data_IF_568912671214
#
_entry.id   IF_568912671214
#
_cell.length_a   1.000
_cell.length_b   1.000
_cell.length_c   1.000
_cell.angle_alpha   90.00
_cell.angle_beta   90.00
_cell.angle_gamma   90.00
#
_symmetry.space_group_name_H-M   'P 1'
#
loop_
_entity.id
_entity.type
_entity.pdbx_description
1 polymer ?
#
# COMPACT_ATOMS: atom_id res chain seq x y z
N UNK A 1 -5.54 18.76 2.17
CA UNK A 1 -4.59 18.14 1.44
C UNK A 1 -3.17 18.39 1.25
N UNK A 2 -2.17 17.95 1.72
CA UNK A 2 -0.88 18.03 1.53
C UNK A 2 -0.51 16.80 0.64
N UNK A 3 0.58 16.74 0.17
CA UNK A 3 1.83 16.10 -0.39
C UNK A 3 2.85 16.54 -0.71
N UNK A 4 3.63 15.91 -0.66
CA UNK A 4 4.73 15.59 -0.94
C UNK A 4 5.83 14.44 -1.18
N UNK A 5 6.84 14.79 -2.36
CA UNK A 5 7.85 13.78 -2.83
C UNK A 5 9.14 13.80 -2.77
N UNK A 6 9.49 12.17 -2.79
CA UNK A 6 10.90 11.88 -2.45
C UNK A 6 11.62 10.51 -3.40
N UNK A 7 12.20 10.41 -3.13
CA UNK A 7 13.33 9.33 -4.14
C UNK A 7 14.00 8.60 -3.59
N UNK A 8 14.68 7.34 -3.82
CA UNK A 8 15.65 6.71 -2.79
C UNK A 8 16.56 7.05 -4.09
N UNK A 9 17.95 6.58 -3.26
CA UNK A 9 18.88 6.33 -4.57
C UNK A 9 18.05 4.66 -5.25
N UNK A 10 18.50 4.48 -6.69
CA UNK A 10 18.63 3.66 -7.42
C UNK A 10 19.22 1.92 -6.66
N UNK A 11 18.65 1.11 -6.98
CA UNK A 11 18.51 0.21 -6.32
C UNK A 11 18.92 -1.09 -7.47
N UNK A 12 20.09 -2.15 -7.01
CA UNK A 12 20.68 -2.91 -8.00
C UNK A 12 19.33 -4.83 -7.58
N UNK A 13 19.17 -5.73 -8.36
CA UNK A 13 18.62 -6.61 -7.82
C UNK A 13 19.00 -7.15 -6.62
N UNK A 14 20.06 -6.78 -6.31
CA UNK A 14 20.79 -7.42 -4.52
C UNK A 14 19.94 -7.36 -3.60
N UNK A 15 19.39 -5.53 -3.22
CA UNK A 15 19.42 -4.69 -2.54
C UNK A 15 17.95 -5.18 -2.28
N UNK A 16 16.91 -5.66 -3.19
CA UNK A 16 15.65 -5.17 -3.35
C UNK A 16 15.15 -6.72 -2.32
N UNK A 17 14.01 -6.27 -1.36
CA UNK A 17 13.70 -7.45 0.04
C UNK A 17 14.54 -7.25 1.16
N UNK A 18 15.83 -5.96 1.16
CA UNK A 18 16.99 -6.23 2.39
C UNK A 18 16.48 -5.23 3.07
N UNK A 19 17.25 -4.95 4.24
CA UNK A 19 17.36 -3.89 5.08
C UNK A 19 17.54 -2.88 4.52
N UNK A 20 18.55 -2.57 3.57
CA UNK A 20 19.31 -1.11 2.83
C UNK A 20 17.61 -0.66 2.02
N UNK A 21 16.64 -1.15 1.50
CA UNK A 21 15.65 -0.92 0.71
C UNK A 21 14.81 -0.11 2.33
N UNK A 22 14.70 -1.33 2.80
CA UNK A 22 13.94 -0.56 4.29
C UNK A 22 14.17 0.72 4.78
N UNK A 23 15.34 0.85 5.22
CA UNK A 23 15.98 2.31 5.55
C UNK A 23 16.05 3.43 4.52
N UNK A 24 16.23 3.13 3.25
CA UNK A 24 16.32 3.98 2.10
C UNK A 24 14.81 4.18 1.89
N UNK A 25 13.59 3.58 1.99
CA UNK A 25 12.49 3.84 1.65
C UNK A 25 12.31 4.94 2.96
N UNK A 26 12.18 4.30 4.62
CA UNK A 26 12.09 5.26 5.55
C UNK A 26 12.64 6.80 5.50
N UNK A 27 13.65 7.08 4.91
CA UNK A 27 14.05 8.22 5.00
C UNK A 27 13.42 8.97 3.98
N UNK A 28 13.20 8.29 2.92
CA UNK A 28 12.49 9.09 1.11
C UNK A 28 10.82 9.34 1.55
N UNK A 29 10.39 8.45 2.81
CA UNK A 29 9.14 9.18 3.42
C UNK A 29 9.00 10.08 4.35
N UNK A 30 10.25 10.58 5.15
CA UNK A 30 9.99 11.51 5.72
C UNK A 30 10.85 12.54 5.32
N UNK A 31 11.66 12.57 4.44
CA UNK A 31 11.70 13.28 3.32
C UNK A 31 10.41 13.92 2.57
N UNK A 32 9.82 13.44 2.07
CA UNK A 32 8.27 13.46 1.57
C UNK A 32 7.38 14.18 2.28
N UNK A 33 7.15 13.59 3.66
CA UNK A 33 6.78 14.19 5.14
C UNK A 33 6.88 15.62 5.05
N UNK A 34 8.09 15.63 5.52
CA UNK A 34 9.32 16.97 5.42
C UNK A 34 8.79 17.95 4.19
N UNK A 35 8.76 17.43 3.24
CA UNK A 35 8.34 18.94 1.96
C UNK A 35 6.39 19.17 2.12
N UNK A 36 6.11 18.13 2.13
CA UNK A 36 4.67 17.84 2.60
C UNK A 36 4.32 18.94 3.79
N UNK A 37 5.26 19.29 4.19
CA UNK A 37 4.66 20.09 5.79
C UNK A 37 4.04 19.43 6.53
N UNK A 38 4.10 17.98 6.92
CA UNK A 38 3.43 17.18 7.66
C UNK A 38 4.39 17.03 8.52
N UNK A 39 4.07 17.23 10.35
CA UNK A 39 5.61 17.02 10.95
C UNK A 39 4.89 15.59 11.70
N UNK A 40 3.30 15.85 11.86
CA UNK A 40 2.68 14.70 13.04
C UNK A 40 2.33 13.24 11.95
N UNK A 41 2.93 11.97 11.99
CA UNK A 41 2.73 10.87 11.52
C UNK A 41 1.33 10.37 11.18
N UNK A 42 0.92 10.83 12.39
CA UNK A 42 -0.97 10.78 12.69
C UNK A 42 -1.90 11.61 11.45
N UNK A 43 -1.02 12.78 10.58
CA UNK A 43 -1.59 13.47 9.79
C UNK A 43 -1.56 12.77 8.28
N UNK A 44 -0.74 11.85 8.30
CA UNK A 44 -0.56 10.69 7.42
C UNK A 44 -1.44 9.64 6.82
N UNK A 45 -2.38 9.60 5.08
CA UNK A 45 -3.10 9.05 5.44
C UNK A 45 -3.01 8.06 4.00
N UNK A 46 -1.80 8.23 3.13
CA UNK A 46 -1.46 7.47 2.25
C UNK A 46 -0.25 7.52 1.91
N UNK A 47 0.30 6.42 1.14
CA UNK A 47 1.66 6.56 1.16
C UNK A 47 2.46 5.54 -0.16
N UNK A 48 2.37 6.49 -1.26
CA UNK A 48 2.08 5.42 -2.59
C UNK A 48 3.76 5.15 -2.77
N UNK A 49 3.82 4.05 -3.08
CA UNK A 49 5.61 4.11 -3.61
C UNK A 49 5.63 3.31 -4.48
N UNK A 50 6.46 3.66 -5.84
CA UNK A 50 6.67 2.87 -7.11
C UNK A 50 8.04 2.61 -6.91
N UNK A 51 8.72 1.30 -7.02
CA UNK A 51 9.66 0.03 -6.76
C UNK A 51 9.97 -0.26 -7.98
N UNK A 52 11.16 -0.52 -8.20
CA UNK A 52 11.61 -1.08 -9.29
C UNK A 52 11.60 -2.87 -9.74
N UNK A 53 11.03 -3.34 -10.84
CA UNK A 53 11.25 -4.76 -11.10
C UNK A 53 12.18 -5.21 -11.87
N UNK A 54 12.31 -6.18 -11.74
CA UNK A 54 13.73 -6.92 -12.41
C UNK A 54 13.42 -7.56 -13.75
N UNK A 55 13.84 -7.96 -14.47
CA UNK A 55 13.79 -9.28 -15.15
C UNK A 55 14.50 -10.20 -14.84
N UNK A 56 14.33 -11.73 -15.42
CA UNK A 56 15.06 -12.74 -14.85
C UNK A 56 16.37 -12.23 -15.62
N UNK A 57 16.95 -12.05 -16.93
CA UNK A 57 18.09 -11.68 -17.04
C UNK A 57 19.16 -11.04 -16.02
N UNK A 58 18.39 -9.87 -15.87
CA UNK A 58 18.94 -8.52 -14.33
C UNK A 58 19.38 -9.61 -13.26
N UNK A 59 18.19 -10.17 -13.13
CA UNK A 59 18.95 -11.17 -11.71
C UNK A 59 19.93 -12.32 -11.66
N UNK A 60 19.80 -12.81 -12.68
CA UNK A 60 20.83 -13.58 -13.39
C UNK A 60 22.33 -13.51 -13.51
N UNK A 61 22.05 -12.17 -13.71
CA UNK A 61 23.52 -11.37 -14.04
C UNK A 61 24.05 -10.56 -13.03
N UNK A 62 23.33 -10.57 -11.94
CA UNK A 62 23.88 -9.99 -10.68
C UNK A 62 23.88 -11.03 -9.62
N UNK A 63 23.84 -12.50 -9.88
CA UNK A 63 24.13 -13.64 -9.24
C UNK A 63 25.36 -14.16 -9.99
N UNK A 64 25.69 -14.32 -11.36
CA UNK A 64 27.05 -14.31 -11.89
C UNK A 64 27.83 -13.71 -11.46
N UNK A 65 27.67 -12.00 -11.33
CA UNK A 65 28.46 -11.59 -10.64
C UNK A 65 28.58 -10.91 -9.11
N UNK A 66 28.21 -12.11 -8.42
CA UNK A 66 28.44 -12.36 -7.12
C UNK A 66 27.33 -11.71 -6.21
N UNK A 67 26.65 -11.10 -6.89
CA UNK A 67 25.90 -10.14 -6.21
C UNK A 67 24.15 -10.96 -6.08
N UNK A 68 23.81 -11.90 -5.57
CA UNK A 68 22.56 -12.52 -5.42
C UNK A 68 21.42 -11.73 -4.81
N UNK A 69 20.44 -11.83 -5.35
CA UNK A 69 19.18 -11.27 -5.20
C UNK A 69 18.45 -11.84 -3.96
N UNK A 70 17.50 -11.60 -3.56
CA UNK A 70 16.85 -12.62 -2.10
C UNK A 70 15.84 -13.71 -3.19
N UNK A 71 15.91 -13.95 -4.04
CA UNK A 71 14.83 -14.45 -4.80
C UNK A 71 15.19 -14.39 -6.23
N UNK A 72 15.01 -15.65 -7.24
CA UNK A 72 15.57 -16.00 -8.29
C UNK A 72 14.21 -15.57 -9.51
N UNK A 73 13.47 -16.12 -8.56
CA UNK A 73 12.18 -15.23 -9.49
C UNK A 73 11.56 -14.04 -9.37
N UNK A 74 11.11 -13.30 -10.96
CA UNK A 74 11.24 -11.86 -10.92
C UNK A 74 9.85 -11.22 -9.88
N UNK A 75 8.92 -12.58 -9.95
CA UNK A 75 7.28 -12.05 -9.05
C UNK A 75 7.73 -12.29 -8.19
N UNK A 76 8.71 -13.12 -7.16
CA UNK A 76 8.95 -13.23 -5.98
C UNK A 76 9.77 -12.16 -5.66
N UNK A 77 11.04 -11.93 -6.21
CA UNK A 77 11.63 -10.42 -6.03
C UNK A 77 10.64 -9.37 -5.52
N UNK A 78 9.77 -8.98 -6.52
CA UNK A 78 8.93 -8.05 -6.78
C UNK A 78 8.20 -7.95 -5.65
N UNK A 79 7.36 -8.77 -4.97
CA UNK A 79 7.03 -8.82 -3.86
C UNK A 79 7.56 -8.56 -2.29
N UNK A 80 8.83 -9.24 -2.70
CA UNK A 80 9.59 -8.93 -2.01
C UNK A 80 10.10 -7.13 -1.51
N UNK A 81 10.29 -6.93 -2.48
CA UNK A 81 10.56 -5.19 -2.87
C UNK A 81 8.82 -4.58 -2.41
N UNK A 82 7.92 -5.07 -2.51
CA UNK A 82 6.73 -4.08 -2.02
C UNK A 82 6.41 -4.35 -0.70
N UNK A 83 6.97 -5.57 0.01
CA UNK A 83 6.93 -5.86 1.44
C UNK A 83 8.03 -4.70 2.07
N UNK A 84 9.27 -5.12 1.51
CA UNK A 84 10.20 -4.11 2.37
C UNK A 84 10.47 -2.61 2.13
N UNK A 85 8.92 -2.20 1.04
CA UNK A 85 9.16 -0.34 1.09
C UNK A 85 7.84 -0.11 1.77
N UNK A 86 6.95 -1.24 2.20
CA UNK A 86 5.79 -1.12 3.23
C UNK A 86 6.52 -1.05 4.85
N UNK A 87 7.33 -1.98 5.30
CA UNK A 87 8.35 -1.74 6.04
C UNK A 87 8.93 -0.48 6.58
N UNK A 88 9.56 0.04 5.37
CA UNK A 88 10.17 1.54 5.54
C UNK A 88 9.14 2.45 5.23
N UNK A 89 7.91 2.42 4.86
CA UNK A 89 6.40 3.86 5.61
C UNK A 89 6.26 2.95 6.99
N UNK A 90 5.96 1.58 7.31
CA UNK A 90 5.87 1.78 8.63
C UNK A 90 6.42 2.10 9.69
N UNK A 91 7.88 1.96 9.35
CA UNK A 91 9.18 2.90 10.44
C UNK A 91 9.11 4.09 10.26
N UNK A 92 9.03 4.79 9.22
CA UNK A 92 9.36 6.16 9.38
C UNK A 92 7.92 6.97 9.64
N UNK A 93 6.87 5.81 9.57
CA UNK A 93 5.68 6.57 10.81
C UNK A 93 5.72 6.53 12.09
N UNK A 94 6.36 5.67 12.32
CA UNK A 94 6.27 4.86 13.79
C UNK A 94 5.34 3.93 14.11
N UNK A 95 4.90 3.38 13.03
CA UNK A 95 3.73 2.34 13.13
C UNK A 95 4.40 0.99 13.61
N UNK A 96 5.73 0.50 13.57
CA UNK A 96 6.34 -0.23 13.68
C UNK A 96 7.91 0.05 14.76
N UNK A 97 8.44 -0.77 15.79
CA UNK A 97 9.48 -0.24 16.45
C UNK A 97 10.87 -0.33 15.42
N UNK A 98 11.65 0.05 15.61
CA UNK A 98 12.77 0.33 14.58
C UNK A 98 13.57 -1.25 14.66
N UNK A 99 13.52 -1.93 16.15
CA UNK A 99 14.08 -3.20 16.02
C UNK A 99 12.91 -4.26 15.69
N UNK A 100 11.87 -4.25 15.01
CA UNK A 100 10.92 -5.03 14.29
C UNK A 100 11.14 -4.78 12.91
N UNK A 101 11.14 -3.54 12.51
CA UNK A 101 10.85 -3.33 11.33
C UNK A 101 12.41 -3.41 10.63
N UNK A 102 12.44 -4.73 10.68
CA UNK A 102 14.45 -5.22 10.33
C UNK A 102 13.32 -6.53 9.03
N UNK A 103 15.10 -6.44 7.94
CA UNK A 103 14.61 -7.85 7.01
C UNK A 103 14.44 -8.86 7.62
N UNK A 104 14.98 -9.51 8.73
CA UNK A 104 14.63 -11.07 9.36
C UNK A 104 13.37 -11.22 9.55
N UNK A 105 11.94 -10.14 9.47
CA UNK A 105 10.42 -10.34 10.12
C UNK A 105 9.88 -10.28 8.41
N UNK A 106 10.83 -10.22 7.78
CA UNK A 106 9.59 -9.85 6.31
C UNK A 106 9.00 -11.11 6.03
N UNK A 107 7.94 -11.05 5.56
CA UNK A 107 6.65 -12.31 5.43
C UNK A 107 6.90 -13.45 6.42
N UNK A 108 7.78 -13.01 7.95
CA UNK A 108 7.68 -14.12 8.66
C UNK A 108 6.89 -13.75 9.77
N UNK A 109 6.50 -12.27 10.10
CA UNK A 109 5.75 -11.43 10.88
C UNK A 109 4.53 -10.96 10.14
N UNK A 110 3.55 -11.38 9.73
CA UNK A 110 2.54 -10.86 8.81
C UNK A 110 1.55 -9.63 9.97
N UNK A 111 1.71 -9.98 11.23
CA UNK A 111 1.40 -8.77 12.45
C UNK A 111 1.88 -7.54 12.13
N UNK A 112 3.15 -7.38 11.66
CA UNK A 112 4.04 -6.43 11.36
C UNK A 112 3.11 -5.75 9.45
N UNK A 113 2.43 -4.36 9.53
CA UNK A 113 2.18 -3.96 8.67
C UNK A 113 2.28 -2.03 8.68
N UNK A 114 2.12 -1.40 7.41
CA UNK A 114 1.86 -0.19 7.74
C UNK A 114 0.79 0.15 7.32
N UNK A 115 -0.60 0.77 7.71
CA UNK A 115 -1.87 0.94 7.88
C UNK A 115 -2.00 1.92 6.53
N UNK A 116 -1.33 2.84 6.53
CA UNK A 116 -1.23 3.54 5.09
C UNK A 116 0.05 3.67 3.55
N UNK A 117 0.56 2.57 3.44
CA UNK A 117 1.19 2.08 2.84
C UNK A 117 0.53 1.31 1.89
N UNK A 118 0.99 1.98 0.41
CA UNK A 118 0.83 1.29 -1.37
C UNK A 118 1.72 1.35 -1.87
N UNK A 119 2.36 0.17 -1.94
CA UNK A 119 3.39 -0.47 -2.33
C UNK A 119 3.23 -1.31 -4.11
N UNK A 120 3.70 -0.68 -5.18
CA UNK A 120 3.83 -0.84 -6.15
C UNK A 120 4.92 -1.36 -6.48
N UNK A 121 5.37 -2.39 -8.07
CA UNK A 121 6.34 -2.40 -8.56
C UNK A 121 6.38 -1.91 -10.74
N UNK A 122 7.66 -2.27 -10.93
CA UNK A 122 7.51 -1.88 -12.09
C UNK A 122 8.98 -2.07 -13.06
N UNK A 123 9.12 -2.39 -13.91
CA UNK A 123 10.60 -1.86 -14.82
C UNK A 123 10.88 -0.64 -15.45
N UNK A 124 9.81 0.05 -15.41
CA UNK A 124 10.36 1.49 -16.04
C UNK A 124 10.91 2.20 -14.54
N UNK A 125 11.24 1.89 -13.59
CA UNK A 125 11.82 3.01 -12.26
C UNK A 125 13.11 1.62 -12.14
N UNK A 126 13.95 2.63 -11.67
CA UNK A 126 15.33 2.02 -10.35
C UNK A 126 15.51 2.32 -9.25
N UNK A 127 14.36 3.31 -8.99
CA UNK A 127 14.34 3.60 -7.56
C UNK A 127 12.66 3.43 -6.25
N UNK A 128 12.84 3.62 -5.58
CA UNK A 128 11.73 3.57 -4.98
C UNK A 128 11.16 5.83 -5.06
N UNK A 129 9.88 5.79 -6.00
CA UNK A 129 9.51 7.01 -6.13
C UNK A 129 7.90 7.00 -5.04
N UNK A 130 8.47 7.69 -3.68
CA UNK A 130 7.49 8.19 -2.75
C UNK A 130 6.46 9.02 -2.83
N UNK A 131 5.44 8.60 -2.77
CA UNK A 131 4.37 10.13 -2.48
C UNK A 131 3.85 9.75 -1.37
N UNK A 132 3.59 10.85 -0.32
CA UNK A 132 2.71 11.09 0.76
C UNK A 132 2.07 11.91 0.93
N UNK A 133 0.60 11.41 1.22
CA UNK A 133 -0.75 12.55 0.82
C UNK A 133 -1.06 12.48 2.59
N UNK A 134 -1.01 13.02 2.99
CA UNK A 134 -1.66 13.74 4.37
C UNK A 134 -2.39 14.80 4.79
N UNK A 135 -2.78 15.50 5.42
CA UNK A 135 -3.52 16.69 6.27
C UNK A 135 -2.35 17.82 6.63
N UNK A 136 -2.37 18.93 6.19
CA UNK A 136 -0.89 19.77 6.71
C UNK A 136 -2.20 21.73 7.38
N UNK A 137 -1.78 21.84 8.18
CA UNK A 137 -2.02 23.31 8.34
C UNK A 137 -1.59 24.27 7.55
N UNK A 138 -0.38 23.53 6.89
CA UNK A 138 0.35 25.04 5.94
C UNK A 138 -0.14 24.93 4.61
N UNK A 139 -0.96 23.77 4.30
CA UNK A 139 -1.74 23.67 3.04
C UNK A 139 -3.51 24.36 3.23
N UNK A 140 -3.50 24.77 1.84
CA UNK A 140 -4.96 25.34 1.93
C UNK A 140 -5.62 24.83 1.09
N UNK A 141 -6.82 25.10 0.79
CA UNK A 141 -8.00 24.14 -0.27
C UNK A 141 -8.83 22.98 -0.05
N UNK A 142 -9.83 23.24 -0.76
CA UNK A 142 -10.97 22.43 -0.12
C UNK A 142 -10.70 20.62 0.37
N UNK A 143 -9.93 20.13 -0.44
CA UNK A 143 -9.56 18.97 -0.24
C UNK A 143 -9.34 18.34 1.43
N UNK A 144 -9.89 17.15 1.61
CA UNK A 144 -9.23 16.08 2.79
C UNK A 144 -8.74 15.11 2.04
N UNK A 145 -8.28 14.33 3.04
CA UNK A 145 -7.98 12.83 2.48
C UNK A 145 -8.40 12.09 4.35
N UNK A 146 -8.63 11.10 4.15
CA UNK A 146 -8.73 9.88 5.36
C UNK A 146 -8.50 8.76 4.80
N UNK A 147 -7.89 7.66 5.75
CA UNK A 147 -7.85 6.58 5.47
C UNK A 147 -8.31 5.11 6.33
N UNK A 148 -8.43 4.25 6.25
CA UNK A 148 -8.74 2.82 7.18
C UNK A 148 -8.39 1.40 6.98
N UNK A 149 -8.15 0.83 7.84
CA UNK A 149 -7.30 -0.51 6.85
C UNK A 149 -9.11 -1.57 7.28
N UNK A 150 -8.95 -2.95 6.36
CA UNK A 150 -10.08 -3.90 6.56
C UNK A 150 -9.16 -5.05 6.55
N UNK A 151 -10.03 -5.81 7.81
CA UNK A 151 -9.41 -7.09 7.77
C UNK A 151 -9.42 -8.22 6.91
N UNK A 152 -10.57 -8.66 6.10
CA UNK A 152 -10.66 -9.42 5.43
C UNK A 152 -11.36 -8.60 4.22
N UNK A 153 -11.70 -8.98 2.99
CA UNK A 153 -12.35 -8.90 1.87
C UNK A 153 -14.06 -8.27 1.82
N UNK A 154 -14.04 -9.20 3.14
CA UNK A 154 -15.48 -8.50 3.20
C UNK A 154 -16.34 -7.20 4.46
N UNK A 155 -14.77 -7.28 4.99
CA UNK A 155 -14.43 -6.11 5.86
C UNK A 155 -15.28 -4.85 5.23
N UNK A 156 -16.30 -4.72 5.52
CA UNK A 156 -17.22 -3.40 5.37
C UNK A 156 -17.25 -2.54 5.71
N UNK A 157 -17.00 -2.89 7.31
CA UNK A 157 -17.28 -2.20 8.89
C UNK A 157 -15.94 -1.45 8.58
N UNK A 158 -15.01 -1.92 8.25
CA UNK A 158 -13.77 -1.53 8.27
C UNK A 158 -13.83 -0.26 7.26
N UNK A 159 -14.01 -0.77 6.19
CA UNK A 159 -13.88 0.15 4.65
C UNK A 159 -14.54 1.71 5.39
N UNK A 160 -15.79 1.20 5.92
CA UNK A 160 -17.17 2.47 6.34
C UNK A 160 -15.95 3.10 6.86
N UNK A 161 -15.22 3.45 7.94
CA UNK A 161 -14.25 4.07 8.73
C UNK A 161 -13.47 5.43 7.51
N UNK A 162 -13.41 5.52 6.53
CA UNK A 162 -13.26 6.04 5.97
C UNK A 162 -14.40 7.34 5.28
N UNK A 163 -15.55 6.59 5.45
CA UNK A 163 -16.51 7.25 5.18
C UNK A 163 -16.85 7.88 6.22
N UNK A 164 -17.23 7.37 7.26
CA UNK A 164 -16.97 8.30 8.57
C UNK A 164 -16.06 9.59 9.14
N UNK A 165 -15.09 9.35 8.94
CA UNK A 165 -13.86 10.06 8.98
C UNK A 165 -13.86 11.19 8.02
N UNK A 166 -14.25 11.50 6.72
CA UNK A 166 -14.69 12.36 5.63
C UNK A 166 -16.06 12.76 6.20
N UNK A 167 -16.56 12.68 6.60
CA UNK A 167 -18.00 13.44 7.08
C UNK A 167 -19.23 13.36 6.30
N UNK A 168 -19.33 11.89 4.90
CA UNK A 168 -20.36 11.70 5.01
C UNK A 168 -21.94 10.96 5.28
N UNK A 169 -22.96 11.05 4.87
CA UNK A 169 -23.60 10.46 5.52
C UNK A 169 -23.38 8.97 5.66
N UNK A 170 -24.34 8.54 7.29
CA UNK A 170 -24.17 7.09 7.64
C UNK A 170 -25.07 6.18 6.51
N UNK A 171 -24.67 4.85 5.98
CA UNK A 171 -25.51 4.08 4.98
C UNK A 171 -24.51 3.16 4.74
N UNK A 172 -25.10 1.93 4.43
CA UNK A 172 -24.30 1.18 3.47
C UNK A 172 -23.47 1.94 2.35
N UNK A 173 -23.95 2.06 1.45
CA UNK A 173 -23.37 3.10 0.34
C UNK A 173 -23.86 4.80 1.02
N UNK A 174 -22.16 5.52 -0.07
CA UNK A 174 -22.23 6.74 -0.10
C UNK A 174 -23.96 7.26 -0.61
N UNK A 175 -24.69 8.38 -0.35
CA UNK A 175 -25.92 8.83 -1.47
C UNK A 175 -25.23 9.71 -2.41
N UNK A 176 -25.76 9.10 -3.46
CA UNK A 176 -25.45 9.91 -4.86
C UNK A 176 -25.05 11.34 -4.79
N UNK A 177 -26.29 12.17 -3.98
CA UNK A 177 -25.82 13.36 -4.32
C UNK A 177 -24.96 13.91 -3.50
N UNK A 178 -24.07 13.09 -2.65
CA UNK A 178 -22.66 12.99 -1.72
C UNK A 178 -21.47 12.23 -2.84
N UNK A 179 -21.59 11.66 -3.48
CA UNK A 179 -20.42 10.75 -4.06
C UNK A 179 -20.04 11.91 -5.06
N UNK A 180 -20.31 12.69 -5.32
CA UNK A 180 -19.82 14.08 -6.41
C UNK A 180 -18.94 14.97 -5.39
N UNK A 181 -18.92 14.34 -4.15
CA UNK A 181 -17.57 15.31 -3.58
C UNK A 181 -16.38 14.49 -3.93
N UNK A 182 -16.17 13.19 -3.91
CA UNK A 182 -14.85 11.80 -4.17
C UNK A 182 -13.90 12.50 -5.34
N UNK A 183 -12.69 12.48 -5.17
CA UNK A 183 -11.99 13.14 -6.45
C UNK A 183 -11.11 11.96 -6.34
N UNK A 184 -10.95 10.94 -5.16
CA UNK A 184 -10.26 9.37 -5.72
C UNK A 184 -10.27 8.81 -4.59
N UNK A 185 -10.42 7.42 -4.75
CA UNK A 185 -10.17 6.49 -3.80
C UNK A 185 -9.27 5.37 -4.45
N UNK A 186 -8.26 5.14 -3.43
CA UNK A 186 -7.13 4.25 -3.18
C UNK A 186 -7.22 2.99 -2.10
N UNK A 187 -7.15 1.78 -3.06
CA UNK A 187 -7.30 0.39 -2.28
C UNK A 187 -6.01 -0.30 -2.53
N UNK A 188 -5.33 -1.11 -1.40
CA UNK A 188 -4.66 -2.29 -1.45
C UNK A 188 -5.34 -3.22 -0.78
N UNK A 189 -5.03 -4.40 -1.55
CA UNK A 189 -6.01 -5.95 -1.22
C UNK A 189 -4.89 -7.34 -1.90
N UNK A 190 -5.08 -8.08 -0.70
CA UNK A 190 -4.53 -9.48 -1.47
C UNK A 190 -5.61 -10.39 -1.06
N UNK A 191 -5.45 -11.73 -1.31
CA UNK A 191 -6.28 -12.75 -1.21
C UNK A 191 -5.22 -13.46 0.23
N UNK A 192 -5.99 -13.81 1.00
CA UNK A 192 -5.47 -14.25 2.49
C UNK A 192 -4.79 -15.43 2.45
N UNK A 193 -3.23 -15.58 2.85
CA UNK A 193 -2.24 -15.90 3.14
C UNK A 193 -2.60 -17.87 3.42
N UNK A 194 -3.72 -18.18 4.13
CA UNK A 194 -3.92 -19.61 4.51
C UNK A 194 -5.35 -19.74 3.85
N UNK A 195 -5.77 -19.42 2.42
CA UNK A 195 -6.28 -19.65 1.61
C UNK A 195 -7.98 -19.51 2.31
N UNK A 196 -8.59 -18.53 3.37
CA UNK A 196 -9.30 -18.87 3.69
C UNK A 196 -10.10 -17.25 4.14
N UNK A 197 -11.54 -17.42 4.13
CA UNK A 197 -12.01 -15.89 4.08
C UNK A 197 -13.01 -16.10 5.08
N UNK A 198 -13.17 -15.59 6.56
CA UNK A 198 -13.75 -16.12 7.65
C UNK A 198 -13.93 -17.34 7.69
N UNK A 199 -13.01 -18.17 7.90
CA UNK A 199 -12.89 -20.16 7.73
C UNK A 199 -13.35 -20.35 6.85
N UNK A 200 -13.58 -20.15 5.35
CA UNK A 200 -14.08 -20.68 4.16
C UNK A 200 -13.24 -20.35 3.52
N UNK A 201 -12.96 -21.89 2.60
CA UNK A 201 -11.95 -21.64 1.48
C UNK A 201 -12.13 -20.71 0.46
N UNK A 202 -11.26 -19.86 -0.35
CA UNK A 202 -11.23 -18.90 -1.68
C UNK A 202 -10.79 -20.10 -2.70
N UNK A 203 -10.53 -19.58 -3.98
CA UNK A 203 -9.94 -20.72 -4.58
C UNK A 203 -9.02 -19.28 -5.32
N UNK A 204 -8.52 -18.24 -5.03
CA UNK A 204 -7.94 -16.96 -5.46
C UNK A 204 -6.27 -17.59 -5.96
N UNK A 205 -5.97 -18.38 -4.81
CA UNK A 205 -4.37 -18.67 -4.55
C UNK A 205 -4.18 -20.21 -5.63
N UNK A 206 -4.78 -20.92 -5.61
CA UNK A 206 -4.75 -22.34 -6.51
C UNK A 206 -5.50 -22.02 -7.79
N UNK A 207 -5.99 -20.96 -8.48
CA UNK A 207 -6.23 -20.99 -9.58
C UNK A 207 -5.65 -20.25 -10.67
N UNK A 208 -5.21 -21.78 -11.36
CA UNK A 208 -4.33 -21.79 -12.56
C UNK A 208 -4.62 -20.81 -14.08
N UNK A 209 -5.71 -20.78 -14.00
CA UNK A 209 -6.28 -19.74 -15.20
C UNK A 209 -6.17 -18.04 -15.04
N UNK A 210 -6.58 -17.69 -13.50
CA UNK A 210 -6.86 -16.25 -12.96
C UNK A 210 -6.00 -15.90 -11.79
N UNK A 211 -5.14 -15.21 -11.94
CA UNK A 211 -3.88 -14.62 -11.03
C UNK A 211 -4.66 -14.42 -9.60
N UNK A 212 -4.17 -14.72 -8.59
CA UNK A 212 -4.99 -14.06 -7.03
C UNK A 212 -5.21 -12.74 -7.43
N UNK A 213 -4.87 -11.66 -7.51
CA UNK A 213 -4.62 -10.57 -7.37
C UNK A 213 -5.11 -10.04 -8.39
N UNK A 214 -6.02 -10.77 -9.65
CA UNK A 214 -6.59 -9.99 -10.49
C UNK A 214 -8.01 -10.62 -9.52
N UNK A 215 -8.25 -11.18 -9.26
CA UNK A 215 -9.55 -11.85 -8.83
C UNK A 215 -9.72 -11.23 -7.13
N UNK A 216 -8.59 -10.92 -6.68
CA UNK A 216 -8.94 -9.58 -5.23
C UNK A 216 -9.20 -8.78 -5.60
N UNK A 217 -9.03 -8.04 -6.36
CA UNK A 217 -8.64 -6.21 -7.15
C UNK A 217 -10.08 -6.07 -7.45
N UNK A 218 -10.49 -7.16 -8.33
CA UNK A 218 -12.34 -7.15 -8.66
C UNK A 218 -12.91 -7.21 -7.58
N UNK A 219 -13.01 -7.75 -6.67
CA UNK A 219 -13.56 -8.20 -5.96
C UNK A 219 -13.44 -7.23 -4.75
N UNK A 220 -12.77 -6.88 -4.55
CA UNK A 220 -12.49 -5.51 -3.61
C UNK A 220 -12.77 -4.41 -3.54
N UNK A 221 -12.67 -4.20 -5.26
CA UNK A 221 -12.72 -2.93 -6.14
C UNK A 221 -14.43 -2.81 -5.96
N UNK A 222 -15.14 -3.80 -6.45
CA UNK A 222 -16.62 -3.74 -6.44
C UNK A 222 -16.94 -3.09 -5.34
N UNK A 223 -16.58 -3.85 -4.36
CA UNK A 223 -16.70 -3.64 -3.20
C UNK A 223 -17.00 -2.24 -2.44
N UNK A 224 -15.87 -1.53 -2.99
CA UNK A 224 -15.19 -0.24 -2.68
C UNK A 224 -15.88 0.50 -3.40
N UNK A 225 -16.21 0.84 -4.48
CA UNK A 225 -16.96 1.15 -5.55
C UNK A 225 -18.68 0.89 -5.02
N UNK A 226 -19.00 0.40 -4.35
CA UNK A 226 -20.23 -0.05 -3.82
C UNK A 226 -20.52 0.50 -2.67
N UNK A 227 -19.89 0.82 -1.43
CA UNK A 227 -19.58 1.86 -0.92
C UNK A 227 -19.40 2.69 -0.59
N UNK A 228 -18.48 3.49 -2.20
CA UNK A 228 -18.45 4.88 -2.24
C UNK A 228 -19.33 5.30 -3.05
N UNK A 229 -20.38 4.42 -3.80
CA UNK A 229 -21.02 4.74 -4.89
C UNK A 229 -20.64 5.75 -6.43
N UNK A 230 -19.13 5.14 -6.41
CA UNK A 230 -18.38 5.93 -7.37
C UNK A 230 -17.12 4.79 -7.98
N UNK A 231 -16.58 4.81 -9.35
CA UNK A 231 -15.87 4.26 -9.95
C UNK A 231 -14.54 4.42 -10.09
N UNK A 232 -14.17 5.85 -9.57
CA UNK A 232 -12.92 6.75 -9.75
C UNK A 232 -11.87 5.78 -8.71
N UNK A 233 -11.45 4.55 -8.56
CA UNK A 233 -10.87 4.33 -7.87
C UNK A 233 -9.47 3.30 -8.16
N UNK A 234 -8.50 3.76 -7.61
CA UNK A 234 -7.77 2.88 -7.97
C UNK A 234 -7.24 1.92 -6.78
N UNK A 235 -7.13 0.93 -7.67
CA UNK A 235 -7.23 -0.80 -6.82
C UNK A 235 -5.99 -1.47 -7.06
N UNK A 236 -4.92 -1.21 -6.07
CA UNK A 236 -3.76 -1.99 -6.38
C UNK A 236 -3.33 -3.55 -4.99
N UNK A 237 -3.13 -4.16 -6.06
CA UNK A 237 -2.58 -6.35 -5.39
C UNK A 237 -1.69 -6.48 -4.58
N UNK A 238 -1.83 -6.60 -4.14
CA UNK A 238 -0.48 -7.63 -3.54
C UNK A 238 -0.03 -6.92 -1.99
N UNK A 239 -0.83 -7.04 -1.11
CA UNK A 239 -0.62 -6.12 0.16
C UNK A 239 0.36 -6.69 1.57
N UNK A 240 0.83 -7.38 1.23
CA UNK A 240 1.90 -8.03 2.31
C UNK A 240 2.71 -6.96 2.67
N UNK A 241 2.34 -7.12 4.43
CA UNK A 241 2.45 -5.52 5.43
C UNK A 241 2.05 -4.26 4.80
N UNK A 242 0.60 -4.77 3.88
CA UNK A 242 -0.03 -3.09 3.66
C UNK A 242 -0.98 -3.12 3.89
N UNK A 243 -1.73 -3.18 5.53
CA UNK A 243 -2.80 -3.50 6.25
C UNK A 243 -2.67 -5.23 6.55
N UNK A 244 -3.78 -5.75 7.32
CA UNK A 244 -3.61 -7.09 7.88
C UNK A 244 -3.64 -8.37 6.82
N UNK A 245 -2.93 -8.87 6.95
CA UNK A 245 -2.84 -10.41 5.78
C UNK A 245 -4.64 -11.01 5.35
N UNK A 246 -4.69 -10.86 4.19
CA UNK A 246 -5.98 -11.14 3.47
C UNK A 246 -6.79 -9.92 3.00
N UNK A 247 -6.35 -8.80 4.24
CA UNK A 247 -6.93 -7.50 3.88
C UNK A 247 -6.17 -6.63 2.92
N UNK A 248 -6.34 -5.12 4.00
CA UNK A 248 -6.01 -4.09 3.05
C UNK A 248 -5.42 -2.79 3.75
N UNK A 249 -6.11 -1.98 2.91
CA UNK A 249 -6.05 -0.41 3.02
C UNK A 249 -7.19 0.04 2.22
N UNK A 250 -7.63 1.13 3.03
CA UNK A 250 -8.70 2.02 1.77
C UNK A 250 -8.34 3.56 2.20
N UNK A 251 -7.80 4.06 1.18
CA UNK A 251 -7.48 5.63 1.42
C UNK A 251 -8.30 6.58 0.44
N UNK A 252 -9.37 8.00 0.70
CA UNK A 252 -10.04 8.67 0.13
C UNK A 252 -9.57 10.25 0.20
N UNK A 253 -9.68 10.94 -1.04
CA UNK A 253 -9.77 11.76 -1.20
C UNK A 253 -11.39 12.44 -1.68
N UNK A 254 -11.44 14.10 -0.93
CA UNK A 254 -12.68 14.63 -0.68
C UNK A 254 -13.17 15.89 -0.74
N UNK A 255 -13.80 16.22 -1.33
CA UNK A 255 -14.21 18.18 -0.81
C UNK A 255 -14.68 17.79 0.56
N UNK A 256 -14.35 18.56 1.17
CA UNK A 256 -14.89 18.87 2.41
C UNK A 256 -16.47 19.35 2.55
N UNK A 257 -16.83 19.12 3.40
CA UNK A 257 -18.25 19.63 3.64
C UNK A 257 -18.28 21.06 3.69
#
# INVERSE_FOLDING_TARGET
LAVGVAFTAPFEPADIGRQSQIDMTADAVSEAMAKAGIDDPADVHFVQIKGPAFSLAEIAAGAAAGKPAVADNPGKLMLSGLGASAFGAARALGEVAPDRAVEANLFKDMSIFSSVASASAGGEVKCNEVIVIGMSDKWTGPLAIAHSTFADALDVDGMHAVVRALGFSPGMQIPAAEAGRIRAGFVKCEASLDGLIRGRPHTMLDDGDIDQQRHIRAAVGAIAAGILNDTALFVSGGAKHQGPDGGGIIAVISERA
#
